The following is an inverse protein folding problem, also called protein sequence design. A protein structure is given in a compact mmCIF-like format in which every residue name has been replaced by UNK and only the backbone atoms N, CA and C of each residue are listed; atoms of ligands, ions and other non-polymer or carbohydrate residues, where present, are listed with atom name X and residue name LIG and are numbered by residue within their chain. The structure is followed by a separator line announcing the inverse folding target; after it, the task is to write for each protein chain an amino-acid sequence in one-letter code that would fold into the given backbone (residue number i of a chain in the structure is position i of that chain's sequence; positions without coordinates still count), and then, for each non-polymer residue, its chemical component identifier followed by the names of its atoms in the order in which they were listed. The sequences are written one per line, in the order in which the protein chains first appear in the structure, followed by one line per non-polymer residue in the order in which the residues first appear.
data_IF_671902337123
#
_entry.id   IF_671902337123
#
_cell.length_a   1.000
_cell.length_b   1.000
_cell.length_c   1.000
_cell.angle_alpha   90.00
_cell.angle_beta   90.00
_cell.angle_gamma   90.00
#
_symmetry.space_group_name_H-M   'P 1'
#
loop_
_entity.id
_entity.type
_entity.pdbx_description
1 polymer ?
#
# COMPACT_ATOMS: atom_id res chain seq x y z
N UNK A 1 -6.65 4.44 16.36
CA UNK A 1 -7.80 4.25 15.77
C UNK A 1 -8.21 5.51 14.85
N UNK A 2 -9.04 4.88 14.06
CA UNK A 2 -9.30 6.13 12.75
C UNK A 2 -10.45 5.82 12.05
N UNK A 3 -11.67 6.61 11.77
CA UNK A 3 -12.80 6.87 11.59
C UNK A 3 -13.52 7.17 10.27
N UNK A 4 -14.10 6.68 9.34
CA UNK A 4 -14.54 7.09 7.87
C UNK A 4 -15.95 7.75 7.85
N UNK A 5 -16.10 8.89 7.71
CA UNK A 5 -17.42 9.33 7.87
C UNK A 5 -18.89 8.93 6.30
N UNK A 6 -17.93 7.81 5.98
CA UNK A 6 -18.82 7.16 4.74
C UNK A 6 -19.52 6.37 5.15
N UNK A 7 -21.23 6.02 4.84
CA UNK A 7 -21.29 4.68 5.33
C UNK A 7 -20.90 3.55 4.49
N UNK A 8 -20.32 2.53 5.56
CA UNK A 8 -19.11 1.41 5.53
C UNK A 8 -20.39 0.46 4.46
N UNK A 9 -19.20 -0.26 3.45
CA UNK A 9 -19.76 -1.21 2.58
C UNK A 9 -20.63 -2.35 3.22
N UNK A 10 -21.16 -3.63 3.07
CA UNK A 10 -21.39 -5.07 3.73
C UNK A 10 -20.69 -5.70 4.17
N UNK A 11 -20.14 -5.29 5.65
CA UNK A 11 -19.24 -6.44 6.38
C UNK A 11 -18.02 -5.45 7.02
N UNK A 12 -17.95 -3.87 6.71
CA UNK A 12 -17.09 -3.12 6.84
C UNK A 12 -17.13 -2.13 8.25
N UNK A 13 -16.30 -1.78 9.14
CA UNK A 13 -16.52 -0.79 10.20
C UNK A 13 -16.31 0.41 10.04
N UNK A 14 -17.12 1.26 10.90
CA UNK A 14 -16.89 2.92 10.61
C UNK A 14 -15.71 3.16 11.17
N UNK A 15 -14.81 2.57 12.09
CA UNK A 15 -14.20 2.79 13.04
C UNK A 15 -12.90 1.41 13.18
N UNK A 16 -11.69 1.78 12.79
CA UNK A 16 -10.67 0.27 12.67
C UNK A 16 -9.24 1.19 12.99
N UNK A 17 -8.24 0.39 12.93
CA UNK A 17 -6.90 0.80 13.07
C UNK A 17 -6.39 0.49 11.88
N UNK A 18 -5.07 1.65 12.01
CA UNK A 18 -4.36 1.87 10.86
C UNK A 18 -2.93 2.20 11.23
N UNK A 19 -1.66 1.33 10.53
CA UNK A 19 -0.67 1.45 11.19
C UNK A 19 -0.27 1.85 9.80
N UNK A 20 0.26 2.84 9.56
CA UNK A 20 1.00 3.33 8.15
C UNK A 20 2.54 3.81 7.83
N UNK A 21 3.46 3.71 7.26
CA UNK A 21 4.66 4.54 7.43
C UNK A 21 5.34 4.93 5.87
N UNK A 22 5.96 6.18 6.15
CA UNK A 22 6.02 6.95 4.89
C UNK A 22 7.64 7.43 4.82
N UNK A 23 8.00 7.44 3.66
CA UNK A 23 9.69 8.06 3.54
C UNK A 23 9.19 9.40 3.35
N UNK A 24 10.14 10.37 3.29
CA UNK A 24 10.18 11.87 2.79
C UNK A 24 11.58 12.17 2.96
N UNK A 25 11.89 13.00 1.86
CA UNK A 25 12.96 13.20 1.34
C UNK A 25 13.89 12.92 0.52
N UNK A 26 13.33 11.37 -0.04
CA UNK A 26 14.05 10.37 -1.40
C UNK A 26 13.69 10.86 -2.82
N UNK A 27 14.53 11.43 -3.82
CA UNK A 27 13.38 10.85 -4.81
C UNK A 27 14.13 9.50 -5.49
N UNK A 28 14.77 8.70 -5.40
CA UNK A 28 15.29 7.39 -5.72
C UNK A 28 14.28 6.38 -5.24
N UNK A 29 13.98 5.29 -6.68
CA UNK A 29 13.35 4.10 -5.91
C UNK A 29 13.36 3.55 -5.07
N UNK A 30 14.86 3.75 -4.41
CA UNK A 30 14.82 2.84 -3.47
C UNK A 30 14.37 3.00 -2.63
N UNK A 31 13.43 3.91 -2.21
CA UNK A 31 13.12 4.06 -1.03
C UNK A 31 11.40 3.55 -1.20
N UNK A 32 11.00 3.71 -2.46
CA UNK A 32 9.84 2.87 -2.36
C UNK A 32 9.80 1.09 -2.45
N UNK A 33 11.13 0.78 -2.87
CA UNK A 33 11.52 -0.57 -2.92
C UNK A 33 11.77 -1.04 -1.36
N UNK A 34 11.78 -0.17 -0.16
CA UNK A 34 12.13 -0.57 0.96
C UNK A 34 10.93 -0.63 1.41
N UNK A 35 9.94 -0.10 1.09
CA UNK A 35 8.58 0.65 1.87
C UNK A 35 8.00 -1.06 1.37
N UNK A 36 8.58 -1.80 -0.01
CA UNK A 36 7.74 -2.84 0.17
C UNK A 36 8.59 -3.74 0.49
N UNK A 37 9.60 -4.35 1.08
CA UNK A 37 10.61 -5.14 1.92
C UNK A 37 9.19 -4.95 2.93
N UNK A 38 9.70 -4.01 4.06
CA UNK A 38 9.09 -3.70 5.37
C UNK A 38 7.87 -3.91 5.35
N UNK A 39 6.66 -3.78 4.29
CA UNK A 39 5.81 -4.46 4.54
C UNK A 39 5.68 -5.73 4.15
N UNK A 40 6.58 -6.59 3.36
CA UNK A 40 6.67 -8.08 3.42
C UNK A 40 6.93 -8.63 4.70
N UNK A 41 8.19 -7.89 5.24
CA UNK A 41 8.27 -8.34 6.91
C UNK A 41 7.68 -8.08 7.86
N UNK A 42 6.66 -6.87 7.46
CA UNK A 42 5.80 -6.86 8.70
C UNK A 42 4.49 -7.85 8.87
N UNK A 43 3.84 -8.14 7.20
CA UNK A 43 2.97 -9.35 7.03
C UNK A 43 3.68 -10.85 7.63
N UNK A 44 4.77 -11.02 7.48
CA UNK A 44 5.24 -12.32 7.78
C UNK A 44 5.18 -12.04 9.09
N UNK A 45 5.87 -11.40 10.09
CA UNK A 45 5.76 -10.75 11.82
C UNK A 45 4.63 -10.80 12.06
N UNK A 46 3.27 -10.64 11.51
CA UNK A 46 1.89 -10.62 12.49
C UNK A 46 1.62 -12.06 11.49
N UNK A 47 2.16 -12.97 10.98
CA UNK A 47 2.05 -14.60 11.09
C UNK A 47 1.42 -14.63 9.26
N UNK A 48 1.47 -13.93 8.22
CA UNK A 48 1.11 -14.23 7.10
C UNK A 48 1.94 -14.61 6.53
N UNK A 49 2.29 -16.13 5.95
CA UNK A 49 3.34 -16.38 5.32
C UNK A 49 3.74 -16.22 4.15
N UNK A 50 5.08 -15.89 3.54
CA UNK A 50 5.21 -15.43 2.64
C UNK A 50 4.49 -16.56 1.27
N UNK A 51 4.11 -16.39 0.41
CA UNK A 51 2.91 -17.39 -1.21
C UNK A 51 1.41 -16.67 -0.68
N UNK A 52 1.35 -16.20 0.44
CA UNK A 52 -0.18 -15.64 0.48
C UNK A 52 -0.72 -14.51 0.47
N UNK A 53 0.19 -13.58 0.05
CA UNK A 53 -0.07 -12.16 -0.34
C UNK A 53 0.78 -12.08 -1.36
N UNK A 54 0.18 -10.68 -1.95
CA UNK A 54 1.26 -10.51 -3.63
C UNK A 54 1.57 -8.70 -3.37
N UNK A 55 2.51 -8.14 -3.38
CA UNK A 55 2.83 -6.88 -3.70
C UNK A 55 2.62 -6.58 -4.92
N UNK A 56 1.34 -5.43 -5.16
CA UNK A 56 1.19 -4.99 -6.50
C UNK A 56 2.02 -3.68 -6.51
N UNK A 57 3.04 -3.32 -7.37
CA UNK A 57 3.96 -2.30 -7.67
C UNK A 57 3.33 -1.58 -9.56
N UNK A 58 2.92 0.03 -9.36
CA UNK A 58 2.66 0.35 -10.36
C UNK A 58 3.54 1.59 -10.70
N UNK A 59 4.07 1.95 -11.54
CA UNK A 59 4.53 3.25 -12.43
C UNK A 59 3.44 4.11 -12.50
N UNK A 60 2.49 5.45 -12.61
CA UNK A 60 1.74 6.47 -12.48
C UNK A 60 2.29 6.98 -14.45
N UNK A 61 3.22 7.04 -14.30
CA UNK A 61 3.82 7.52 -15.74
C UNK A 61 3.65 6.65 -16.70
N UNK A 62 3.79 5.64 -16.33
CA UNK A 62 3.60 4.49 -17.67
C UNK A 62 1.40 4.57 -18.36
N UNK A 63 1.19 4.50 -17.48
CA UNK A 63 -0.59 4.57 -17.10
C UNK A 63 -0.94 6.10 -18.17
N UNK A 64 0.18 7.28 -17.70
CA UNK A 64 -0.13 8.40 -18.18
C UNK A 64 0.11 8.39 -19.96
N UNK A 65 1.47 8.17 -19.77
CA UNK A 65 1.80 7.62 -21.15
C UNK A 65 0.80 6.62 -22.34
N UNK A 66 0.49 5.90 -21.30
CA UNK A 66 -0.70 5.06 -22.49
C UNK A 66 -2.26 6.24 -22.95
N UNK A 67 -2.37 7.04 -21.73
CA UNK A 67 -3.57 7.53 -21.94
C UNK A 67 -3.46 8.75 -23.00
N UNK A 68 -2.19 9.16 -23.08
CA UNK A 68 -1.84 10.56 -24.08
C UNK A 68 -1.90 9.75 -25.32
N UNK A 69 -1.41 8.42 -25.63
CA UNK A 69 -1.50 8.16 -27.25
C UNK A 69 -3.26 7.16 -27.25
N UNK A 70 -3.81 7.15 -26.42
CA UNK A 70 -5.62 6.60 -26.42
C UNK A 70 -6.24 7.31 -27.22
#
# INVERSE_FOLDING_TARGET
PVWRNEKPGPGRFRQFYQCDADTVGSGSVAADAEICAMLADALEAVGIPRGDYVVKVNNRKVLNGVMEVA
#
